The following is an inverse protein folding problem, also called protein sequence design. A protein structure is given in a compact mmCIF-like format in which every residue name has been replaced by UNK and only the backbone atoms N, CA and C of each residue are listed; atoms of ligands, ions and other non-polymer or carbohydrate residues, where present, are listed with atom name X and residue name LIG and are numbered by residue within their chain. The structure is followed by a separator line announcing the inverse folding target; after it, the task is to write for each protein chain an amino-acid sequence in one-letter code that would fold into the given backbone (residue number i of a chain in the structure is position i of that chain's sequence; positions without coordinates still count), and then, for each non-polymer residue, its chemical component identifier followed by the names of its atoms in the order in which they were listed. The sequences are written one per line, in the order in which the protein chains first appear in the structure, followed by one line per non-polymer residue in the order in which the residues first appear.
data_IF_791527458849
#
_entry.id   IF_791527458849
#
_cell.length_a   1.000
_cell.length_b   1.000
_cell.length_c   1.000
_cell.angle_alpha   90.00
_cell.angle_beta   90.00
_cell.angle_gamma   90.00
#
_symmetry.space_group_name_H-M   'P 1'
#
loop_
_entity.id
_entity.type
_entity.pdbx_description
1 polymer ?
#
# COMPACT_ATOMS: atom_id res chain seq x y z
N UNK A 1 4.15 -0.07 13.12
CA UNK A 1 3.95 -0.15 11.42
C UNK A 1 3.38 1.16 11.89
N UNK A 2 3.63 2.10 10.64
CA UNK A 2 2.92 3.37 10.36
C UNK A 2 1.34 2.94 9.76
N UNK A 3 0.29 3.32 10.08
CA UNK A 3 -0.51 3.08 9.04
C UNK A 3 -1.06 4.15 7.90
N UNK A 4 -0.48 5.08 8.15
CA UNK A 4 -0.63 6.62 7.50
C UNK A 4 0.58 7.09 7.13
N UNK A 5 0.73 7.21 5.72
CA UNK A 5 1.75 7.95 5.24
C UNK A 5 1.56 9.20 5.09
N UNK A 6 2.25 10.28 5.45
CA UNK A 6 1.83 12.02 4.92
C UNK A 6 3.60 12.11 4.51
N UNK A 7 2.95 13.62 3.64
CA UNK A 7 3.95 14.29 3.26
C UNK A 7 4.33 15.88 3.40
N UNK A 8 4.65 16.27 4.65
CA UNK A 8 4.67 17.41 5.34
C UNK A 8 5.53 18.80 4.19
N UNK A 9 4.74 18.99 3.11
CA UNK A 9 5.72 19.93 2.33
C UNK A 9 4.87 21.25 2.49
N UNK A 10 3.99 21.60 2.41
CA UNK A 10 2.93 22.65 2.90
C UNK A 10 1.85 22.52 4.03
N UNK A 11 1.79 23.62 4.57
CA UNK A 11 0.58 23.45 5.62
C UNK A 11 -0.66 23.13 5.16
N UNK A 12 -1.63 22.45 6.07
CA UNK A 12 -2.94 22.08 5.40
C UNK A 12 -3.78 22.33 6.24
N UNK A 13 -5.15 22.51 6.50
CA UNK A 13 -6.38 22.39 7.49
C UNK A 13 -6.75 21.09 7.46
N UNK A 14 -7.30 20.97 8.85
CA UNK A 14 -7.96 19.69 9.25
C UNK A 14 -8.58 18.82 7.90
N UNK A 15 -7.94 17.42 7.93
CA UNK A 15 -8.09 16.50 6.83
C UNK A 15 -8.21 14.79 7.82
N UNK A 16 -8.78 14.14 6.74
CA UNK A 16 -9.39 12.78 6.99
C UNK A 16 -7.21 12.21 7.00
N UNK A 17 -7.13 11.33 8.10
CA UNK A 17 -5.96 11.07 7.98
C UNK A 17 -5.85 9.32 7.21
N UNK A 18 -5.80 9.40 5.95
CA UNK A 18 -5.79 8.13 5.20
C UNK A 18 -6.87 7.80 4.95
N UNK A 19 -7.24 6.45 5.25
CA UNK A 19 -8.52 5.85 5.41
C UNK A 19 -9.08 5.70 6.88
N UNK A 20 -8.65 6.43 7.49
CA UNK A 20 -9.16 6.23 9.13
C UNK A 20 -10.67 7.19 8.87
N UNK A 21 -11.19 6.52 9.84
CA UNK A 21 -12.70 6.39 10.25
C UNK A 21 -12.85 7.56 11.44
N UNK A 22 -12.06 7.01 12.32
CA UNK A 22 -11.52 7.88 13.56
C UNK A 22 -10.94 9.20 13.61
N UNK A 23 -10.16 9.19 13.04
CA UNK A 23 -8.64 9.77 12.89
C UNK A 23 -8.59 11.36 12.09
N UNK A 24 -8.25 12.13 12.32
CA UNK A 24 -7.98 13.40 11.15
C UNK A 24 -6.42 14.03 12.12
N UNK A 25 -6.34 14.51 10.80
CA UNK A 25 -4.96 15.43 10.96
C UNK A 25 -4.74 16.99 10.39
N UNK A 26 -4.49 18.00 10.81
CA UNK A 26 -3.94 19.20 10.10
C UNK A 26 -2.46 19.15 10.43
N UNK A 27 -1.17 20.30 9.93
CA UNK A 27 -0.08 20.79 9.73
C UNK A 27 -0.18 22.15 9.71
N UNK A 28 0.49 23.20 10.43
CA UNK A 28 0.27 24.72 10.20
C UNK A 28 1.94 25.16 9.73
N UNK A 29 2.92 24.40 9.38
CA UNK A 29 4.18 24.68 9.14
C UNK A 29 5.28 24.58 9.72
N UNK A 30 4.71 24.33 10.79
CA UNK A 30 5.41 23.51 11.83
C UNK A 30 5.28 22.22 12.97
N UNK A 31 3.65 22.68 13.48
CA UNK A 31 3.57 21.33 14.31
C UNK A 31 2.16 20.72 13.39
N UNK A 32 1.91 19.45 13.64
CA UNK A 32 1.31 18.45 13.63
C UNK A 32 0.12 18.02 14.33
N UNK A 33 -0.53 18.10 13.87
CA UNK A 33 -1.78 18.26 14.91
C UNK A 33 -2.74 16.84 14.55
N UNK A 34 -2.91 15.80 15.58
CA UNK A 34 -3.72 14.77 15.08
C UNK A 34 -5.09 15.03 15.92
N UNK A 35 -6.35 14.38 15.65
CA UNK A 35 -7.39 14.79 16.26
C UNK A 35 -8.13 13.50 16.38
N UNK A 36 -8.58 13.11 17.23
CA UNK A 36 -9.45 11.62 17.56
C UNK A 36 -10.94 12.06 17.42
N UNK A 37 -11.75 11.49 16.70
CA UNK A 37 -13.39 11.71 16.94
C UNK A 37 -13.99 11.67 18.21
N UNK A 38 -12.78 11.50 19.46
CA UNK A 38 -13.56 11.09 20.72
C UNK A 38 -12.71 13.21 21.34
N UNK A 39 -12.70 13.77 20.47
CA UNK A 39 -11.85 15.27 20.68
C UNK A 39 -10.96 14.82 21.28
N UNK A 40 -10.26 14.21 21.51
CA UNK A 40 -8.67 13.71 21.87
C UNK A 40 -7.79 14.44 20.89
N UNK A 41 -6.53 15.27 21.46
CA UNK A 41 -5.66 16.00 20.58
C UNK A 41 -4.03 15.30 20.91
N UNK A 42 -3.28 15.48 19.59
CA UNK A 42 -2.08 15.05 19.86
C UNK A 42 -1.24 16.15 19.19
N UNK A 43 0.13 16.72 19.33
CA UNK A 43 0.55 17.96 18.79
C UNK A 43 1.94 17.42 18.92
N UNK A 44 2.99 17.64 17.81
CA UNK A 44 4.41 16.74 17.40
C UNK A 44 4.62 18.62 16.91
N UNK A 45 5.74 18.42 17.36
CA UNK A 45 6.70 19.61 15.82
C UNK A 45 7.17 18.52 15.26
N UNK A 46 7.42 19.34 14.24
CA UNK A 46 8.18 18.23 12.68
C UNK A 46 8.56 19.08 11.77
N UNK A 47 9.64 19.05 11.36
CA UNK A 47 10.93 20.13 10.65
C UNK A 47 10.50 19.30 9.27
N UNK A 48 10.17 20.74 8.48
CA UNK A 48 9.54 20.10 7.13
C UNK A 48 10.67 20.89 5.89
N UNK A 49 11.08 20.04 4.69
CA UNK A 49 10.03 18.76 4.37
C UNK A 49 10.34 17.67 4.80
N UNK A 50 9.37 17.05 5.04
CA UNK A 50 9.67 15.56 5.93
C UNK A 50 8.23 14.59 5.28
N UNK A 51 8.69 13.05 5.27
CA UNK A 51 8.09 12.17 5.07
C UNK A 51 7.65 11.77 6.65
N UNK A 52 6.27 11.40 6.91
CA UNK A 52 6.03 11.20 8.26
C UNK A 52 5.00 10.10 8.59
N UNK A 53 5.39 8.66 9.53
CA UNK A 53 4.56 7.87 9.76
C UNK A 53 3.94 8.28 10.93
N UNK A 54 2.35 7.68 10.62
CA UNK A 54 1.58 7.92 11.88
C UNK A 54 0.95 6.54 12.15
N UNK A 55 1.33 5.85 13.28
CA UNK A 55 0.60 4.23 13.75
C UNK A 55 -0.19 5.15 14.77
N UNK A 56 -1.22 4.53 14.42
CA UNK A 56 -2.73 4.43 15.52
C UNK A 56 -3.41 3.07 16.13
N UNK A 57 -2.57 2.44 15.98
CA UNK A 57 -3.22 0.76 16.25
C UNK A 57 -2.99 0.74 17.84
N UNK A 58 -2.71 1.78 18.55
CA UNK A 58 -2.51 1.49 20.07
C UNK A 58 -3.46 2.45 20.68
N UNK A 59 -4.06 3.48 20.13
CA UNK A 59 -5.49 4.04 20.34
C UNK A 59 -4.52 5.40 20.94
N UNK A 60 -3.07 5.46 21.11
CA UNK A 60 -2.45 7.05 21.04
C UNK A 60 -1.55 6.68 19.76
N UNK A 61 -1.32 8.10 18.68
CA UNK A 61 -0.95 8.12 17.62
C UNK A 61 0.59 8.52 18.42
N UNK A 62 1.52 7.02 17.39
CA UNK A 62 2.92 7.12 17.57
C UNK A 62 3.36 8.40 15.95
N UNK A 63 4.05 9.09 16.02
CA UNK A 63 4.30 9.86 14.92
C UNK A 63 5.69 9.76 14.62
N UNK A 64 6.54 9.48 13.68
CA UNK A 64 8.19 9.22 13.41
C UNK A 64 8.35 9.62 11.79
N UNK A 65 9.58 10.48 11.94
CA UNK A 65 9.97 10.62 10.54
C UNK A 65 10.44 9.05 9.74
N UNK A 66 9.77 9.01 8.36
CA UNK A 66 9.90 8.38 7.50
C UNK A 66 11.12 8.31 6.15
N UNK A 67 12.13 7.78 5.73
CA UNK A 67 12.18 8.51 4.63
C UNK A 67 12.40 7.65 3.12
N UNK A 68 12.83 8.01 2.50
CA UNK A 68 12.36 7.56 1.28
C UNK A 68 13.64 6.13 0.52
N UNK A 69 12.83 5.28 -0.43
CA UNK A 69 14.50 4.68 -0.44
C UNK A 69 15.22 5.43 -1.31
N UNK A 70 16.62 4.93 -1.11
CA UNK A 70 17.67 5.47 -2.20
C UNK A 70 17.46 4.98 -3.59
N UNK A 71 17.45 3.37 -3.46
CA UNK A 71 17.14 2.82 -4.63
C UNK A 71 15.63 3.28 -5.32
N UNK A 72 15.74 3.83 -7.03
CA UNK A 72 14.80 4.30 -7.55
C UNK A 72 13.72 3.79 -7.65
N UNK A 73 13.89 2.13 -7.93
CA UNK A 73 12.97 1.44 -7.97
C UNK A 73 11.82 1.60 -6.70
N UNK A 74 12.62 0.95 -5.53
CA UNK A 74 12.03 0.95 -4.37
C UNK A 74 11.17 2.57 -4.12
N UNK A 75 11.95 3.45 -4.60
CA UNK A 75 11.90 4.67 -4.40
C UNK A 75 10.15 4.85 -5.01
N UNK A 76 10.42 4.44 -6.23
CA UNK A 76 8.71 4.32 -7.12
C UNK A 76 7.79 3.82 -6.37
N UNK A 77 7.91 2.20 -6.23
CA UNK A 77 6.97 1.25 -5.43
C UNK A 77 6.38 2.32 -4.12
N UNK A 78 7.50 3.00 -3.60
CA UNK A 78 7.05 2.79 -2.32
C UNK A 78 5.93 4.83 -2.28
N UNK A 79 6.22 5.08 -3.46
CA UNK A 79 5.10 6.69 -3.58
C UNK A 79 3.61 5.49 -4.18
N UNK A 80 3.89 4.91 -4.71
CA UNK A 80 2.99 3.91 -4.99
C UNK A 80 2.15 2.79 -3.87
N UNK A 81 2.41 3.24 -2.44
CA UNK A 81 2.15 2.64 -1.36
C UNK A 81 2.82 1.37 -0.85
N UNK A 82 3.43 0.48 -1.96
CA UNK A 82 4.32 -0.84 -1.60
C UNK A 82 5.66 -0.22 -1.10
N UNK A 83 5.38 -1.05 0.70
CA UNK A 83 6.02 -0.79 1.36
C UNK A 83 7.53 -1.83 1.84
N UNK A 84 8.51 -1.86 2.36
CA UNK A 84 9.30 -2.56 2.39
C UNK A 84 8.87 -3.92 2.95
N UNK A 85 8.05 -3.66 3.94
CA UNK A 85 7.19 -5.10 4.64
C UNK A 85 6.55 -6.04 3.79
N UNK A 86 6.41 -5.56 3.06
CA UNK A 86 5.34 -5.89 1.62
C UNK A 86 6.36 -7.10 0.87
N UNK A 87 7.70 -5.97 0.59
CA UNK A 87 8.49 -7.26 0.08
C UNK A 87 8.93 -8.88 0.10
N UNK A 88 8.38 -9.30 -0.73
CA UNK A 88 8.35 -10.95 -0.72
C UNK A 88 9.89 -11.23 -1.41
N UNK A 89 10.18 -11.91 -0.54
CA UNK A 89 11.71 -12.60 -0.73
C UNK A 89 11.96 -13.48 -2.43
N UNK A 90 10.59 -13.81 -2.84
CA UNK A 90 10.56 -14.69 -3.78
C UNK A 90 9.74 -14.54 -4.82
N UNK A 91 9.16 -14.29 -5.73
CA UNK A 91 8.25 -13.88 -6.77
C UNK A 91 7.03 -14.93 -6.20
N UNK A 92 5.89 -14.75 -5.68
CA UNK A 92 4.93 -15.77 -5.27
C UNK A 92 4.42 -16.25 -6.00
N UNK A 93 3.83 -17.64 -5.97
CA UNK A 93 2.98 -18.57 -7.25
C UNK A 93 1.72 -17.75 -7.28
N UNK A 94 1.02 -18.29 -8.30
CA UNK A 94 -1.00 -18.09 -8.72
C UNK A 94 -1.16 -18.28 -7.05
N UNK A 95 -0.73 -19.46 -6.62
CA UNK A 95 -1.67 -20.13 -5.36
C UNK A 95 -1.29 -18.88 -4.49
N UNK A 96 0.02 -18.51 -3.78
CA UNK A 96 0.57 -17.90 -2.86
C UNK A 96 -0.08 -16.86 -2.40
N UNK A 97 -0.52 -15.78 -3.87
CA UNK A 97 -1.12 -14.56 -3.83
C UNK A 97 -2.87 -14.65 -4.02
N UNK A 98 -2.67 -14.94 -5.54
CA UNK A 98 -3.78 -14.76 -6.34
C UNK A 98 -4.87 -15.88 -5.57
N UNK A 99 -4.71 -17.18 -5.26
CA UNK A 99 -5.20 -18.25 -4.77
C UNK A 99 -5.83 -17.69 -3.84
N UNK A 100 -4.88 -17.18 -2.68
CA UNK A 100 -5.66 -17.05 -1.23
C UNK A 100 -6.01 -15.44 -1.31
N UNK A 101 -5.76 -14.17 -1.93
CA UNK A 101 -6.43 -12.93 -1.53
C UNK A 101 -7.29 -12.79 -2.73
N UNK A 102 -7.44 -13.13 -3.72
CA UNK A 102 -8.23 -12.55 -5.01
C UNK A 102 -9.44 -13.24 -5.13
N UNK A 103 -9.58 -14.99 -4.75
CA UNK A 103 -10.81 -15.33 -5.16
C UNK A 103 -11.74 -15.39 -3.37
N UNK A 104 -13.17 -15.05 -3.49
CA UNK A 104 -13.64 -14.91 -2.25
C UNK A 104 -14.70 -16.44 -2.48
N UNK A 105 -14.58 -17.26 -1.60
CA UNK A 105 -15.70 -18.44 -1.32
C UNK A 105 -16.91 -17.74 -0.57
N UNK A 106 -17.80 -17.71 -1.68
CA UNK A 106 -19.29 -17.58 -1.07
C UNK A 106 -19.99 -18.36 -0.38
N UNK A 107 -20.20 -18.20 1.05
CA UNK A 107 -20.74 -18.91 1.53
C UNK A 107 -22.20 -19.71 1.37
N UNK A 108 -22.76 -18.98 0.47
CA UNK A 108 -24.42 -19.03 -0.01
C UNK A 108 -24.49 -20.00 -1.47
N UNK A 109 -23.38 -20.11 -2.19
CA UNK A 109 -23.15 -20.82 -3.76
C UNK A 109 -22.26 -21.25 -3.89
N UNK A 110 -22.13 -22.86 -3.93
CA UNK A 110 -21.05 -23.55 -4.27
C UNK A 110 -20.03 -23.29 -5.19
N UNK A 111 -20.88 -22.78 -6.76
CA UNK A 111 -20.26 -22.81 -8.10
C UNK A 111 -19.79 -21.16 -8.39
N UNK A 112 -19.94 -20.14 -7.69
CA UNK A 112 -19.85 -18.97 -8.23
C UNK A 112 -18.41 -18.35 -7.45
N UNK A 113 -17.67 -18.43 -7.76
CA UNK A 113 -16.39 -17.63 -7.49
C UNK A 113 -16.40 -16.02 -7.35
N UNK A 114 -16.34 -15.54 -6.71
CA UNK A 114 -16.67 -14.03 -6.48
C UNK A 114 -14.91 -13.40 -6.73
N UNK A 115 -14.88 -13.00 -7.35
CA UNK A 115 -13.39 -12.56 -7.47
C UNK A 115 -13.22 -11.12 -7.11
N UNK A 116 -12.79 -10.65 -5.92
CA UNK A 116 -12.24 -8.95 -5.72
C UNK A 116 -11.25 -8.31 -6.76
N UNK A 117 -12.25 -7.26 -7.02
CA UNK A 117 -11.15 -6.12 -7.68
C UNK A 117 -9.71 -6.22 -7.46
N UNK A 118 -8.77 -6.60 -8.40
CA UNK A 118 -7.27 -6.74 -8.23
C UNK A 118 -6.39 -6.04 -8.68
N UNK A 119 -5.28 -5.83 -8.62
CA UNK A 119 -4.03 -5.60 -9.49
C UNK A 119 -2.83 -6.78 -9.23
N UNK A 120 -2.51 -7.08 -10.42
CA UNK A 120 -1.39 -8.50 -10.37
C UNK A 120 -0.82 -8.04 -11.31
N UNK A 121 0.87 -7.80 -11.57
CA UNK A 121 1.55 -7.63 -12.34
C UNK A 121 2.48 -8.67 -12.31
N UNK A 122 2.93 -9.90 -12.98
CA UNK A 122 3.68 -10.79 -12.95
C UNK A 122 4.67 -10.88 -14.77
N UNK A 123 6.20 -10.80 -13.94
CA UNK A 123 7.02 -11.36 -14.63
C UNK A 123 8.24 -11.50 -14.43
N UNK A 124 9.11 -12.44 -15.01
CA UNK A 124 10.70 -13.07 -14.90
C UNK A 124 11.07 -11.88 -13.36
N UNK A 125 11.25 -10.11 -13.44
CA UNK A 125 12.38 -9.57 -12.93
C UNK A 125 11.12 -9.02 -11.72
N UNK A 126 9.64 -8.57 -11.84
CA UNK A 126 9.00 -7.91 -11.18
C UNK A 126 7.47 -8.77 -10.95
N UNK A 127 6.96 -8.99 -9.85
CA UNK A 127 5.69 -8.91 -9.18
C UNK A 127 5.54 -7.79 -8.42
N UNK A 128 4.03 -7.14 -8.72
CA UNK A 128 3.19 -6.49 -7.57
C UNK A 128 2.11 -6.65 -7.84
N UNK A 129 1.49 -7.57 -6.46
CA UNK A 129 0.17 -7.66 -5.85
C UNK A 129 -0.52 -6.62 -5.39
N UNK A 130 -1.86 -6.19 -5.42
CA UNK A 130 -2.65 -5.31 -4.54
C UNK A 130 -4.07 -5.83 -4.72
N UNK A 131 -4.37 -5.61 -3.37
CA UNK A 131 -5.85 -5.74 -3.50
C UNK A 131 -6.66 -5.05 -3.02
N UNK A 132 -7.34 -3.46 -3.54
CA UNK A 132 -7.68 -2.23 -2.53
C UNK A 132 -8.86 -2.32 -1.63
N UNK A 133 -9.32 -3.47 -1.42
CA UNK A 133 -10.43 -3.93 -0.92
C UNK A 133 -10.71 -5.01 0.27
N UNK A 134 -11.26 -4.75 1.29
CA UNK A 134 -11.34 -6.18 2.45
C UNK A 134 -12.52 -6.70 2.15
N UNK A 135 -12.80 -7.69 1.05
CA UNK A 135 -13.88 -8.35 1.41
C UNK A 135 -14.13 -9.79 2.30
N UNK A 136 -14.55 -10.22 2.88
CA UNK A 136 -14.80 -11.50 3.83
C UNK A 136 -13.44 -11.67 4.73
N UNK A 137 -13.13 -10.37 5.59
CA UNK A 137 -11.75 -10.36 6.65
C UNK A 137 -10.57 -11.03 5.71
N UNK A 138 -10.45 -10.78 4.19
CA UNK A 138 -9.23 -11.20 3.98
C UNK A 138 -8.53 -10.01 3.05
N UNK A 139 -9.31 -9.11 2.78
CA UNK A 139 -8.74 -7.90 1.37
C UNK A 139 -8.06 -7.26 1.83
N UNK A 140 -6.92 -6.76 2.42
CA UNK A 140 -6.47 -5.69 2.03
C UNK A 140 -4.47 -6.12 2.05
N UNK A 141 -4.36 -6.32 0.51
CA UNK A 141 -3.09 -6.73 0.23
C UNK A 141 -2.13 -6.32 -0.31
N UNK A 142 -0.74 -6.55 -0.35
CA UNK A 142 0.22 -5.77 -1.05
C UNK A 142 1.08 -6.42 -1.27
N UNK A 143 1.56 -7.09 -1.90
CA UNK A 143 3.24 -7.93 -1.98
C UNK A 143 3.93 -7.17 -3.29
N UNK A 144 5.14 -7.37 -2.90
CA UNK A 144 6.06 -6.95 -4.09
C UNK A 144 7.35 -8.07 -4.32
N UNK A 145 7.38 -8.34 -5.26
CA UNK A 145 9.15 -8.55 -5.60
C UNK A 145 9.84 -8.64 -6.71
N UNK A 146 11.41 -8.23 -6.25
CA UNK A 146 11.64 -7.54 -7.67
C UNK A 146 13.48 -8.30 -7.66
N UNK A 147 13.52 -8.46 -9.09
CA UNK A 147 15.17 -8.97 -9.06
C UNK A 147 16.02 -8.17 -9.07
N UNK A 148 17.09 -8.65 -8.84
CA UNK A 148 18.74 -7.54 -8.33
C UNK A 148 18.80 -6.78 -10.28
N UNK A 149 18.12 -7.93 -11.42
CA UNK A 149 17.96 -7.04 -12.57
C UNK A 149 16.78 -6.77 -13.05
N UNK A 150 16.01 -6.11 -12.27
CA UNK A 150 14.94 -5.52 -12.47
C UNK A 150 15.27 -4.10 -12.75
N UNK A 151 14.92 -3.54 -13.91
CA UNK A 151 14.94 -2.10 -14.24
C UNK A 151 13.93 -1.38 -13.72
N UNK A 152 14.47 0.20 -13.58
CA UNK A 152 13.81 1.54 -13.27
C UNK A 152 12.34 1.73 -14.08
N UNK A 153 13.02 0.97 -15.51
CA UNK A 153 11.65 1.36 -16.77
C UNK A 153 10.83 0.13 -16.98
N UNK A 154 10.98 -1.11 -16.70
CA UNK A 154 10.04 -2.28 -16.13
C UNK A 154 8.84 -1.62 -14.63
N UNK A 155 9.36 -1.21 -13.75
CA UNK A 155 9.11 -1.06 -12.76
C UNK A 155 7.54 0.22 -13.02
N UNK A 156 8.27 1.36 -14.05
CA UNK A 156 7.77 2.54 -14.42
C UNK A 156 6.11 1.62 -15.21
N UNK A 157 6.94 0.81 -15.92
CA UNK A 157 5.57 0.00 -17.13
C UNK A 157 4.60 -0.86 -16.48
N UNK A 158 5.17 -1.57 -15.12
CA UNK A 158 4.26 -2.17 -14.29
C UNK A 158 3.12 -1.22 -13.41
N UNK A 159 3.76 -0.18 -12.93
CA UNK A 159 3.17 1.15 -12.19
C UNK A 159 2.12 1.50 -13.05
N UNK A 160 1.92 2.20 -14.77
CA UNK A 160 1.32 2.47 -15.24
C UNK A 160 0.03 1.95 -15.04
N UNK A 161 0.44 0.47 -15.62
CA UNK A 161 -1.39 -0.51 -15.74
C UNK A 161 -1.78 -0.81 -14.53
N UNK A 162 -1.26 0.34 -13.10
CA UNK A 162 -1.82 -0.20 -12.12
C UNK A 162 -3.45 0.16 -11.72
N UNK A 163 -3.72 1.46 -12.62
CA UNK A 163 -5.41 1.73 -12.97
C UNK A 163 -6.04 1.12 -13.79
N UNK A 164 -5.29 -0.08 -14.50
CA UNK A 164 -6.86 -1.28 -15.02
C UNK A 164 -7.00 -1.92 -14.35
N UNK A 165 -7.09 -2.38 -13.19
CA UNK A 165 -7.33 -3.17 -11.86
C UNK A 165 -8.01 -3.99 -12.55
N UNK A 166 -7.03 -4.58 -13.46
CA UNK A 166 -7.14 -6.10 -13.94
C UNK A 166 -6.23 -7.12 -13.94
N UNK A 167 -5.95 -8.20 -13.86
CA UNK A 167 -4.79 -9.16 -14.13
C UNK A 167 -4.43 -9.10 -15.49
N UNK A 168 -2.87 -8.61 -15.06
CA UNK A 168 -1.81 -8.15 -16.25
C UNK A 168 -0.45 -8.99 -16.41
N UNK A 169 -0.89 -10.28 -16.87
CA UNK A 169 0.41 -11.44 -17.14
C UNK A 169 1.29 -11.26 -18.24
N UNK A 170 2.43 -10.82 -17.77
CA UNK A 170 3.62 -10.57 -19.15
C UNK A 170 4.67 -11.54 -18.86
N UNK A 171 4.55 -12.50 -20.19
CA UNK A 171 5.81 -13.53 -19.56
C UNK A 171 5.18 -14.65 -19.99
N UNK A 172 6.01 -15.36 -21.20
CA UNK A 172 5.46 -16.87 -21.53
C UNK A 172 4.18 -17.77 -20.78
N UNK A 173 2.99 -17.48 -20.99
CA UNK A 173 1.86 -18.84 -20.35
C UNK A 173 2.70 -19.82 -20.51
N UNK A 174 3.36 -20.42 -19.08
CA UNK A 174 3.26 -21.81 -18.20
C UNK A 174 1.49 -22.30 -18.52
N UNK A 175 1.35 -23.01 -19.72
CA UNK A 175 0.54 -23.89 -20.03
C UNK A 175 0.52 -24.83 -18.98
N UNK A 176 -0.16 -25.26 -17.99
CA UNK A 176 -0.94 -26.32 -17.12
C UNK A 176 -2.29 -26.14 -16.94
#
# INVERSE_FOLDING_TARGET
MYLHKIKLISPFDRKRLGNSLTWEVSYDGKELTLFHRSERKYRREVTAPAFIGVDISDGKPRVFPIKKPRDARRALLWEYRFRKRSEMREAPSYEEFEGRYCFLPRSSYRDTLYYAPHFVYRSEKLFLGFVPEAVNYQGFHRAWWMSPDCTLEEVRNALARIKECRTVYIGKEEEK
#
